data_IF_488483811261
#
_entry.id   IF_488483811261
#
_cell.length_a   1.000
_cell.length_b   1.000
_cell.length_c   1.000
_cell.angle_alpha   90.00
_cell.angle_beta   90.00
_cell.angle_gamma   90.00
#
_symmetry.space_group_name_H-M   'P 1'
#
loop_
_entity.id
_entity.type
_entity.pdbx_description
1 polymer ?
#
# COMPACT_ATOMS: atom_id res chain seq x y z
N UNK A 1 -4.71 3.53 -2.35
CA UNK A 1 -4.17 3.55 -0.58
C UNK A 1 -3.58 4.55 -0.67
N UNK A 2 -2.59 4.85 -1.29
CA UNK A 2 -1.02 5.77 -0.80
C UNK A 2 -1.94 7.51 -0.99
N UNK A 3 -3.19 7.86 -1.93
CA UNK A 3 -4.04 9.36 -1.82
C UNK A 3 -4.64 9.31 -0.70
N UNK A 4 -5.51 8.19 -0.53
CA UNK A 4 -6.47 7.73 0.91
C UNK A 4 -5.13 7.96 1.97
N UNK A 5 -4.40 7.40 1.96
CA UNK A 5 -3.25 7.34 3.27
C UNK A 5 -2.87 8.83 3.55
N UNK A 6 -2.47 9.73 2.54
CA UNK A 6 -2.11 11.04 2.61
C UNK A 6 -3.28 11.75 2.83
N UNK A 7 -4.67 11.85 2.79
CA UNK A 7 -5.50 12.59 3.00
C UNK A 7 -6.36 11.99 4.30
N UNK A 8 -5.92 10.80 5.38
CA UNK A 8 -6.34 10.56 6.01
C UNK A 8 -4.81 10.85 7.07
N UNK A 9 -3.93 10.86 6.60
CA UNK A 9 -3.12 11.61 7.74
C UNK A 9 -3.19 13.09 7.91
N UNK A 10 -3.25 13.75 6.86
CA UNK A 10 -3.78 15.25 6.75
C UNK A 10 -5.27 15.89 7.91
N UNK A 11 -6.34 14.91 7.68
CA UNK A 11 -7.24 14.98 8.67
C UNK A 11 -7.18 14.58 9.84
N UNK A 12 -6.11 13.78 10.19
CA UNK A 12 -5.44 13.47 11.86
C UNK A 12 -4.84 14.19 12.20
N UNK A 13 -3.91 14.65 11.31
CA UNK A 13 -3.12 15.86 12.08
C UNK A 13 -3.60 17.10 12.23
N UNK A 14 -4.92 17.35 11.47
CA UNK A 14 -5.73 18.69 11.68
C UNK A 14 -4.43 19.90 10.55
N UNK A 15 -3.64 19.03 9.71
CA UNK A 15 -2.18 19.94 9.89
C UNK A 15 -2.67 20.96 8.29
N UNK A 16 -3.95 20.90 7.51
CA UNK A 16 -4.05 21.52 6.49
C UNK A 16 -5.22 22.20 6.67
N UNK A 17 -5.57 23.44 7.05
CA UNK A 17 -6.44 24.65 6.50
C UNK A 17 -6.23 24.72 4.52
N UNK A 18 -6.47 24.44 4.01
CA UNK A 18 -5.79 24.71 2.63
C UNK A 18 -6.74 23.24 1.81
N UNK A 19 -8.10 24.02 1.15
CA UNK A 19 -8.45 23.23 0.67
C UNK A 19 -7.18 22.48 -0.60
N UNK A 20 -6.97 21.73 -0.47
CA UNK A 20 -6.00 20.83 -1.51
C UNK A 20 -6.85 20.08 -2.74
N UNK A 21 -7.33 20.61 -3.75
CA UNK A 21 -7.81 20.20 -4.85
C UNK A 21 -7.80 18.56 -5.05
N UNK A 22 -9.30 17.95 -4.93
CA UNK A 22 -8.91 16.68 -5.47
C UNK A 22 -8.65 16.02 -6.69
N UNK A 23 -8.68 17.07 -7.55
CA UNK A 23 -8.55 16.66 -8.88
C UNK A 23 -6.76 16.38 -8.63
N UNK A 24 -6.06 17.14 -7.79
CA UNK A 24 -4.28 16.60 -7.64
C UNK A 24 -4.49 14.96 -7.23
N UNK A 25 -5.13 15.03 -6.12
CA UNK A 25 -4.77 13.11 -5.89
C UNK A 25 -5.56 12.06 -7.25
N UNK A 26 -6.67 12.84 -7.79
CA UNK A 26 -6.74 11.89 -9.12
C UNK A 26 -5.63 11.66 -10.19
N UNK A 27 -5.62 12.94 -10.40
CA UNK A 27 -4.21 13.27 -11.28
C UNK A 27 -2.52 12.36 -10.90
N UNK A 28 -2.23 12.26 -9.95
CA UNK A 28 -1.24 11.99 -9.15
C UNK A 28 -1.58 9.89 -9.51
N UNK A 29 -3.26 9.76 -8.81
CA UNK A 29 -3.32 8.45 -8.80
C UNK A 29 -3.43 7.67 -9.64
N UNK A 30 -3.54 8.19 -11.10
CA UNK A 30 -3.88 7.70 -12.78
C UNK A 30 -2.31 7.83 -13.20
N UNK A 31 -1.61 9.39 -13.62
CA UNK A 31 -0.30 9.63 -14.11
C UNK A 31 0.45 8.75 -13.86
N UNK A 32 0.40 8.98 -12.59
CA UNK A 32 1.86 8.46 -11.97
C UNK A 32 2.20 6.71 -12.15
N UNK A 33 0.92 5.74 -12.65
CA UNK A 33 1.01 4.41 -12.47
C UNK A 33 1.45 4.80 -13.98
N UNK A 34 0.61 5.52 -15.19
CA UNK A 34 0.91 5.24 -16.57
C UNK A 34 2.89 5.79 -16.94
N UNK A 35 2.95 6.78 -16.36
CA UNK A 35 4.22 7.29 -16.24
C UNK A 35 5.56 5.75 -16.63
N UNK A 36 5.21 5.01 -15.41
CA UNK A 36 6.38 4.18 -15.05
C UNK A 36 6.30 2.57 -16.13
N UNK A 37 4.65 2.62 -16.60
CA UNK A 37 3.78 1.40 -17.05
C UNK A 37 4.85 1.53 -18.80
N UNK A 38 4.47 2.67 -19.41
CA UNK A 38 4.68 2.77 -20.67
C UNK A 38 5.88 2.76 -20.98
N UNK A 39 7.32 3.15 -19.89
CA UNK A 39 8.79 2.09 -20.39
C UNK A 39 8.83 1.03 -20.33
N UNK A 40 8.18 0.55 -19.19
CA UNK A 40 8.74 -0.77 -19.18
C UNK A 40 7.65 -1.85 -20.19
N UNK A 41 6.34 -1.05 -21.07
CA UNK A 41 5.60 -2.16 -22.01
C UNK A 41 6.52 -1.62 -23.30
N UNK A 42 6.97 -0.95 -23.36
CA UNK A 42 7.92 -0.37 -24.70
C UNK A 42 9.23 -1.05 -24.09
N UNK A 43 10.06 -1.01 -23.36
CA UNK A 43 11.20 -2.36 -23.02
C UNK A 43 11.02 -3.67 -23.24
N UNK A 44 9.38 -4.30 -22.55
CA UNK A 44 8.94 -5.48 -23.12
C UNK A 44 8.73 -6.12 -24.42
N UNK A 45 8.06 -4.88 -25.16
CA UNK A 45 8.11 -5.37 -26.06
C UNK A 45 9.00 -5.31 -27.59
N UNK A 46 10.46 -4.69 -27.14
CA UNK A 46 11.28 -4.77 -28.05
C UNK A 46 12.33 -6.18 -27.42
N UNK A 47 12.27 -6.79 -26.40
CA UNK A 47 12.57 -7.63 -25.70
C UNK A 47 12.11 -9.14 -26.71
N UNK A 48 13.70 -9.83 -27.00
CA UNK A 48 13.89 -10.86 -27.76
C UNK A 48 12.39 -11.99 -27.39
N UNK A 49 11.62 -11.98 -26.11
CA UNK A 49 10.60 -12.65 -25.74
C UNK A 49 9.53 -12.40 -26.17
N UNK A 50 9.23 -11.33 -26.73
CA UNK A 50 7.87 -10.41 -27.56
C UNK A 50 6.96 -11.97 -28.13
N UNK A 51 7.39 -13.34 -28.52
CA UNK A 51 6.22 -14.11 -28.66
C UNK A 51 5.31 -14.97 -27.82
N UNK A 52 5.80 -14.61 -26.39
CA UNK A 52 4.71 -15.59 -25.65
C UNK A 52 3.76 -14.08 -24.58
N UNK A 53 3.25 -14.93 -23.52
CA UNK A 53 2.42 -13.89 -23.13
C UNK A 53 3.32 -13.15 -22.29
N UNK A 54 3.57 -12.10 -21.68
CA UNK A 54 4.45 -11.54 -20.93
C UNK A 54 4.41 -11.82 -19.22
N UNK A 55 4.35 -12.64 -19.30
CA UNK A 55 4.10 -13.45 -17.63
C UNK A 55 5.27 -13.22 -17.42
N UNK A 56 6.06 -14.19 -17.99
CA UNK A 56 7.24 -14.60 -17.69
C UNK A 56 8.32 -13.67 -17.10
N UNK A 57 8.92 -13.58 -16.01
CA UNK A 57 10.21 -12.45 -15.37
C UNK A 57 11.40 -11.86 -16.97
N UNK A 58 11.14 -10.65 -16.73
CA UNK A 58 12.51 -10.39 -17.81
C UNK A 58 13.58 -9.52 -16.82
N UNK A 59 13.65 -10.06 -15.67
CA UNK A 59 14.74 -9.94 -14.67
C UNK A 59 15.02 -8.79 -14.27
N UNK A 60 16.04 -7.65 -14.15
CA UNK A 60 16.26 -6.59 -13.60
C UNK A 60 15.39 -4.91 -13.94
N UNK A 61 14.92 -5.65 -15.36
CA UNK A 61 13.89 -4.61 -16.03
C UNK A 61 12.48 -4.77 -15.42
N UNK A 62 11.99 -5.43 -14.56
CA UNK A 62 10.93 -5.45 -13.84
C UNK A 62 10.71 -4.18 -12.91
N UNK A 63 12.26 -4.24 -11.67
CA UNK A 63 12.38 -2.84 -11.00
C UNK A 63 11.53 -1.57 -12.19
N UNK A 64 11.36 -1.39 -13.21
CA UNK A 64 10.95 -0.14 -14.34
C UNK A 64 9.63 0.24 -13.07
N UNK A 65 8.75 -0.59 -13.04
CA UNK A 65 6.74 -0.33 -12.83
C UNK A 65 7.14 -1.16 -11.40
N UNK A 66 8.09 -2.06 -10.55
CA UNK A 66 8.00 -2.41 -8.98
C UNK A 66 8.65 -1.17 -8.08
N UNK A 67 9.60 -0.53 -8.75
CA UNK A 67 9.55 0.56 -7.84
C UNK A 67 8.84 1.50 -7.37
N UNK A 68 7.70 2.23 -8.27
CA UNK A 68 6.57 2.59 -7.66
C UNK A 68 5.69 1.83 -6.56
N UNK A 69 5.05 0.71 -6.89
CA UNK A 69 4.32 0.24 -5.70
C UNK A 69 4.98 0.29 -4.41
N UNK A 70 6.72 -0.24 -4.39
CA UNK A 70 7.41 -0.14 -3.29
C UNK A 70 7.53 1.15 -2.83
N UNK A 71 7.91 1.67 -3.44
CA UNK A 71 7.88 3.41 -3.02
C UNK A 71 6.97 3.69 -1.86
N UNK A 72 5.45 3.60 -2.52
CA UNK A 72 4.21 3.69 -2.65
C UNK A 72 3.99 3.22 -0.75
N UNK A 73 4.36 2.00 -1.08
CA UNK A 73 4.29 1.37 0.45
C UNK A 73 4.70 1.76 1.26
N UNK A 74 6.09 1.85 1.48
CA UNK A 74 7.15 2.49 2.11
C UNK A 74 6.86 4.19 2.75
N UNK A 75 6.52 4.94 1.98
CA UNK A 75 5.66 5.97 2.38
C UNK A 75 4.55 5.70 3.03
N UNK A 76 3.92 4.84 3.24
CA UNK A 76 2.47 4.31 3.62
C UNK A 76 2.66 4.01 5.27
N UNK A 77 3.58 3.09 5.20
CA UNK A 77 4.31 2.35 6.21
C UNK A 77 4.87 3.94 7.52
N UNK A 78 5.77 4.44 6.71
CA UNK A 78 5.62 6.03 7.39
C UNK A 78 4.50 7.30 8.33
N UNK A 79 3.85 6.84 6.94
CA UNK A 79 2.33 7.79 7.07
C UNK A 79 1.39 6.84 8.33
N UNK A 80 2.00 5.61 8.65
CA UNK A 80 0.89 4.93 9.02
C UNK A 80 1.38 5.39 10.75
N UNK A 81 2.94 4.86 10.65
CA UNK A 81 3.62 5.19 12.16
C UNK A 81 3.47 6.09 12.62
N UNK A 82 3.38 7.44 12.07
CA UNK A 82 3.61 9.14 12.36
C UNK A 82 1.73 9.35 12.58
N UNK A 83 0.61 8.66 12.03
CA UNK A 83 -0.90 8.59 12.36
C UNK A 83 -0.76 8.14 13.81
N UNK A 84 -0.31 7.21 14.13
CA UNK A 84 -0.42 5.89 15.19
C UNK A 84 -0.01 6.92 16.20
N UNK A 85 1.67 7.61 16.52
CA UNK A 85 1.81 8.59 17.37
C UNK A 85 1.02 9.79 17.70
N UNK A 86 0.45 10.47 16.17
CA UNK A 86 -0.40 11.77 16.58
C UNK A 86 -1.60 11.11 17.29
N UNK A 87 -2.29 9.58 17.00
CA UNK A 87 -3.43 9.63 17.76
C UNK A 87 -3.35 8.89 19.06
N UNK A 88 -2.45 8.23 19.67
CA UNK A 88 -1.96 8.39 20.59
C UNK A 88 -1.63 9.38 21.67
N UNK A 89 -1.39 10.45 21.29
CA UNK A 89 -0.92 11.66 21.91
C UNK A 89 -2.73 12.08 22.35
N UNK A 90 -3.49 12.15 21.02
CA UNK A 90 -4.59 12.78 21.34
C UNK A 90 -5.30 12.21 22.28
N UNK A 91 -5.27 10.63 22.19
CA UNK A 91 -5.94 9.95 22.58
C UNK A 91 -5.94 10.11 24.64
N UNK A 92 -4.55 10.33 24.89
CA UNK A 92 -4.01 10.38 25.98
C UNK A 92 -4.10 10.57 27.60
N UNK A 93 -5.54 11.49 26.90
CA UNK A 93 -6.38 12.23 28.39
C UNK A 93 -7.42 11.11 28.36
N UNK A 94 -8.16 10.07 27.97
CA UNK A 94 -8.86 9.40 28.13
C UNK A 94 -8.80 8.42 29.15
N UNK A 95 -9.91 7.96 29.84
CA UNK A 95 -9.03 6.31 30.60
C UNK A 95 -9.48 5.24 29.87
N UNK A 96 -10.09 5.40 28.26
CA UNK A 96 -9.97 3.76 27.67
C UNK A 96 -8.85 4.28 26.41
N UNK A 97 -8.40 5.02 25.93
CA UNK A 97 -7.15 5.51 25.56
C UNK A 97 -6.43 4.37 24.92
N UNK A 98 -5.58 3.10 25.40
CA UNK A 98 -5.33 2.21 24.88
C UNK A 98 -5.93 1.34 24.01
N UNK A 99 -7.17 1.15 24.74
CA UNK A 99 -7.98 -0.17 24.47
C UNK A 99 -8.49 1.05 22.56
N UNK A 100 -9.29 1.80 22.74
CA UNK A 100 -9.83 3.15 21.90
C UNK A 100 -8.94 2.87 20.06
N UNK A 101 -6.82 3.26 21.08
CA UNK A 101 -5.92 3.23 20.22
C UNK A 101 -6.20 2.11 19.49
N UNK A 102 -5.72 0.85 19.78
CA UNK A 102 -5.53 -0.59 19.42
C UNK A 102 -6.54 -0.63 18.74
N UNK A 103 -8.03 -0.20 18.64
CA UNK A 103 -9.12 -0.89 17.78
C UNK A 103 -9.16 -0.17 16.08
N UNK A 104 -8.54 1.23 16.86
CA UNK A 104 -8.52 2.30 15.57
C UNK A 104 -7.18 1.69 14.81
N UNK A 105 -6.00 2.01 15.52
CA UNK A 105 -5.01 1.28 14.47
C UNK A 105 -5.38 -0.12 13.97
N UNK A 106 -5.75 -1.17 14.55
CA UNK A 106 -6.08 -2.77 13.81
C UNK A 106 -6.97 -2.06 12.49
N UNK A 107 -7.86 -1.04 12.16
CA UNK A 107 -8.62 -0.45 11.04
C UNK A 107 -7.59 0.12 10.15
N UNK A 108 -6.79 1.28 10.68
CA UNK A 108 -5.97 1.65 10.27
C UNK A 108 -4.75 0.74 8.81
N UNK A 109 -4.63 -0.07 9.65
CA UNK A 109 -3.32 -1.27 9.18
C UNK A 109 -3.61 -1.89 7.77
N UNK A 110 -5.45 -2.01 7.42
CA UNK A 110 -5.37 -3.08 6.29
C UNK A 110 -5.50 -1.23 5.09
N UNK A 111 -5.97 -0.12 5.73
CA UNK A 111 -6.47 1.16 4.58
C UNK A 111 -4.65 1.33 4.27
N UNK A 112 -4.06 1.52 5.27
CA UNK A 112 -2.76 2.04 4.75
C UNK A 112 -1.69 0.78 4.01
N UNK A 113 -2.09 -0.47 3.75
CA UNK A 113 -1.79 -1.33 3.16
C UNK A 113 -0.64 -2.16 3.56
N UNK A 114 -0.02 -1.75 4.57
CA UNK A 114 1.60 -2.09 5.18
C UNK A 114 1.23 -3.84 5.24
N UNK A 115 0.42 -4.52 5.49
CA UNK A 115 0.41 -5.70 5.31
C UNK A 115 1.00 -6.16 3.95
N UNK A 116 1.02 -5.40 2.98
CA UNK A 116 1.80 -6.10 1.75
C UNK A 116 3.12 -6.11 1.86
N UNK A 117 3.56 -5.21 2.86
CA UNK A 117 5.48 -5.02 2.90
C UNK A 117 6.03 -6.19 3.32
N UNK A 118 5.27 -7.12 3.99
CA UNK A 118 5.52 -8.36 4.43
C UNK A 118 5.98 -9.11 3.90
N UNK A 119 4.93 -9.21 2.58
CA UNK A 119 5.73 -10.48 1.48
C UNK A 119 6.20 -9.50 0.08
N UNK A 120 5.85 -8.85 -0.24
CA UNK A 120 6.65 -7.98 -1.23
C UNK A 120 8.31 -7.46 -1.11
N UNK A 121 8.48 -7.26 0.05
CA UNK A 121 9.74 -7.43 0.38
C UNK A 121 10.94 -8.53 0.05
N UNK A 122 10.49 -9.51 0.60
CA UNK A 122 11.33 -11.08 0.80
C UNK A 122 11.51 -11.66 -0.44
N UNK A 123 10.40 -11.79 -1.83
CA UNK A 123 10.69 -12.36 -2.88
C UNK A 123 12.07 -11.82 -3.30
N UNK A 124 12.51 -10.77 -2.95
CA UNK A 124 13.97 -9.79 -3.58
C UNK A 124 15.17 -10.50 -2.98
N UNK A 125 14.84 -11.34 -1.90
CA UNK A 125 16.12 -12.10 -0.99
C UNK A 125 16.40 -13.41 -0.90
N UNK A 126 15.82 -13.99 -1.36
CA UNK A 126 15.96 -15.14 -1.00
C UNK A 126 15.78 -16.37 -2.36
N UNK A 127 16.40 -17.09 -2.74
CA UNK A 127 16.81 -18.02 -3.71
C UNK A 127 15.46 -19.17 -3.30
N UNK A 128 14.72 -19.77 -4.37
CA UNK A 128 13.55 -20.45 -4.29
C UNK A 128 13.09 -21.38 -3.32
N UNK A 129 13.75 -22.12 -2.37
CA UNK A 129 13.59 -22.99 -1.53
C UNK A 129 13.53 -22.85 0.14
N UNK A 130 12.65 -22.04 0.78
CA UNK A 130 12.56 -21.73 2.26
C UNK A 130 10.77 -22.32 2.11
N UNK A 131 10.34 -23.17 2.69
CA UNK A 131 8.83 -23.46 3.26
C UNK A 131 8.15 -22.14 3.63
N UNK A 132 9.24 -21.60 4.53
CA UNK A 132 8.38 -20.47 5.08
C UNK A 132 7.79 -19.59 4.39
N UNK A 133 8.99 -18.94 2.78
CA UNK A 133 8.79 -17.73 2.20
C UNK A 133 7.56 -18.21 1.38
N UNK A 134 7.38 -19.82 1.29
CA UNK A 134 6.06 -20.36 0.05
C UNK A 134 4.59 -20.11 1.37
N UNK A 135 4.72 -20.87 2.36
CA UNK A 135 4.02 -20.03 3.10
C UNK A 135 3.39 -18.51 3.25
N UNK A 136 4.36 -17.55 3.46
CA UNK A 136 4.44 -16.13 3.65
C UNK A 136 3.47 -16.14 1.88
N UNK A 137 4.19 -16.42 0.95
CA UNK A 137 3.32 -15.99 -0.07
C UNK A 137 2.06 -16.24 -0.67
N UNK A 138 1.60 -17.48 -0.12
CA UNK A 138 0.28 -18.13 -0.13
C UNK A 138 -0.53 -17.73 1.06
N UNK A 139 0.01 -17.13 1.82
CA UNK A 139 -1.08 -15.88 3.02
C UNK A 139 -0.95 -14.68 2.53
N UNK A 140 -0.11 -14.21 1.75
CA UNK A 140 -0.13 -12.89 0.94
C UNK A 140 -1.34 -12.61 -0.24
N UNK A 141 -1.60 -13.99 -0.36
CA UNK A 141 -2.19 -13.90 -1.94
C UNK A 141 -3.70 -13.93 -1.12
N UNK A 142 -4.27 -14.61 -0.11
CA UNK A 142 -5.33 -14.77 0.79
C UNK A 142 -5.78 -13.52 0.99
N UNK A 143 -4.72 -12.63 1.39
CA UNK A 143 -4.53 -11.27 2.26
C UNK A 143 -5.24 -10.70 1.27
N UNK A 144 -4.45 -10.73 -0.05
CA UNK A 144 -4.55 -9.07 -0.95
C UNK A 144 -6.44 -9.91 -1.50
N UNK A 145 -6.32 -10.84 -1.90
CA UNK A 145 -7.90 -11.02 -2.47
C UNK A 145 -9.10 -10.79 -1.56
N UNK A 146 -8.50 -11.09 -0.14
CA UNK A 146 -9.87 -10.59 1.09
C UNK A 146 -9.67 -8.67 1.07
N UNK A 147 -8.66 -8.19 0.85
CA UNK A 147 -8.44 -6.67 1.42
C UNK A 147 -9.54 -5.88 0.82
N UNK A 148 -10.05 -6.02 -0.57
CA UNK A 148 -10.93 -5.20 -1.25
C UNK A 148 -12.39 -4.88 -0.45
N UNK A 149 -12.58 -6.38 0.33
CA UNK A 149 -13.85 -6.72 0.94
C UNK A 149 -13.90 -6.61 2.37
N UNK A 150 -12.76 -6.45 2.86
CA UNK A 150 -12.45 -6.36 4.55
C UNK A 150 -13.11 -4.48 4.31
N UNK A 151 -11.86 -3.93 3.32
CA UNK A 151 -11.99 -2.17 3.67
C UNK A 151 -13.35 -2.13 3.31
N UNK A 152 -14.16 -2.62 2.40
CA UNK A 152 -15.75 -2.37 1.77
C UNK A 152 -16.47 -2.47 3.15
N UNK A 153 -16.57 -3.84 3.91
CA UNK A 153 -17.07 -3.72 5.24
C UNK A 153 -17.08 -2.94 6.11
N UNK A 154 -16.03 -2.45 6.59
CA UNK A 154 -15.36 -1.26 7.28
C UNK A 154 -16.09 0.09 7.46
N UNK A 155 -15.95 0.00 6.00
CA UNK A 155 -16.48 1.94 5.43
C UNK A 155 -17.44 1.92 5.01
N UNK A 156 -17.90 1.25 4.51
CA UNK A 156 -19.37 1.35 3.69
C UNK A 156 -20.50 0.58 4.51
N UNK A 157 -20.41 -0.55 5.14
CA UNK A 157 -21.25 -1.64 5.86
C UNK A 157 -21.87 -0.82 7.23
N UNK A 158 -20.63 -0.70 7.95
CA UNK A 158 -20.27 -0.89 9.17
C UNK A 158 -20.12 0.73 9.48
N UNK A 159 -19.96 1.76 8.94
CA UNK A 159 -19.75 3.25 9.16
C UNK A 159 -21.51 3.66 9.67
N UNK A 160 -21.78 3.22 10.32
CA UNK A 160 -23.05 4.16 11.01
C UNK A 160 -23.08 5.32 11.67
#
# INVERSE_FOLDING_TARGET
MLCESIYLHKLIVAAFHEETRRIYFYLIGWLLPLLFMIPYCSVHSIAENNRNCWTNQIGAYEWIYNIVPVTCLSVNALLLLNTIRVLFTKLRTSPNHIKVALKATIVLIPIFGVQFAFYNFNPLLTEKCDPFLNFLLHCGIVVDSLHGALVSTIFCFLNA
#
